data_IF_439173261172
#
_entry.id   IF_439173261172
#
_cell.length_a   1.000
_cell.length_b   1.000
_cell.length_c   1.000
_cell.angle_alpha   90.00
_cell.angle_beta   90.00
_cell.angle_gamma   90.00
#
_symmetry.space_group_name_H-M   'P 1'
#
loop_
_entity.id
_entity.type
_entity.pdbx_description
1 polymer ?
#
# COMPACT_ATOMS: atom_id res chain seq x y z
N UNK A 1 -8.35 22.17 15.92
CA UNK A 1 -8.86 21.16 15.54
C UNK A 1 -8.54 20.12 17.03
N UNK A 2 -9.01 19.78 17.35
CA UNK A 2 -8.49 18.61 18.83
C UNK A 2 -8.48 17.30 18.12
N UNK A 3 -7.25 16.86 17.64
CA UNK A 3 -7.23 15.68 16.72
C UNK A 3 -6.20 14.75 17.45
N UNK A 4 -6.49 13.67 17.91
CA UNK A 4 -5.09 12.47 18.35
C UNK A 4 -3.65 12.65 17.71
N UNK A 5 -4.34 11.95 16.42
CA UNK A 5 -2.82 12.46 15.51
C UNK A 5 -3.23 13.13 13.99
N UNK A 6 -2.66 13.85 13.38
CA UNK A 6 -2.72 14.64 12.30
C UNK A 6 -1.34 13.97 11.05
N UNK A 7 -1.79 13.62 10.38
CA UNK A 7 -1.20 12.93 8.85
C UNK A 7 -0.88 14.09 8.42
N UNK A 8 0.16 14.58 7.34
CA UNK A 8 1.01 14.77 6.54
C UNK A 8 0.83 13.77 5.28
N UNK A 9 0.12 14.16 3.91
CA UNK A 9 -0.43 13.04 3.10
C UNK A 9 0.74 13.28 2.30
N UNK A 10 1.04 12.41 1.35
CA UNK A 10 1.52 12.45 0.55
C UNK A 10 1.02 11.27 -0.61
N UNK A 11 0.24 10.41 -0.02
CA UNK A 11 0.02 9.49 -1.44
C UNK A 11 -1.62 10.15 -1.46
N UNK A 12 -2.42 9.62 -1.99
CA UNK A 12 -3.61 9.52 -2.86
C UNK A 12 -4.72 11.40 -2.15
N UNK A 13 -4.32 11.81 -1.29
CA UNK A 13 -4.67 12.85 -0.81
C UNK A 13 -3.98 13.97 -1.78
N UNK A 14 -2.89 13.18 -2.64
CA UNK A 14 -1.99 14.53 -3.26
C UNK A 14 -2.18 14.07 -4.78
N UNK A 15 -2.69 14.99 -5.37
CA UNK A 15 -2.12 14.79 -7.34
C UNK A 15 -0.91 14.28 -8.04
N UNK A 16 -0.99 13.22 -8.57
CA UNK A 16 0.61 13.05 -9.19
C UNK A 16 1.30 14.60 -9.72
N UNK A 17 1.10 15.41 -10.40
CA UNK A 17 1.84 16.54 -11.20
C UNK A 17 2.53 16.75 -9.89
N UNK A 18 1.34 16.77 -8.81
CA UNK A 18 1.84 18.12 -7.36
C UNK A 18 2.74 17.14 -6.47
N UNK A 19 3.19 16.08 -6.40
CA UNK A 19 3.71 14.78 -5.36
C UNK A 19 5.39 15.70 -5.18
N UNK A 20 5.97 16.05 -5.86
CA UNK A 20 7.48 16.72 -5.74
C UNK A 20 7.21 17.84 -4.75
N UNK A 21 6.16 18.75 -5.24
CA UNK A 21 5.71 20.04 -4.05
C UNK A 21 5.69 19.36 -3.35
N UNK A 22 4.33 18.52 -2.96
CA UNK A 22 3.77 18.24 -1.60
C UNK A 22 4.87 17.49 -0.56
N UNK A 23 5.90 16.62 -1.09
CA UNK A 23 6.75 16.38 -0.34
C UNK A 23 8.15 18.03 0.15
N UNK A 24 7.87 18.63 -0.54
CA UNK A 24 9.01 19.95 -0.14
C UNK A 24 8.13 20.50 1.06
N UNK A 25 7.15 20.65 0.74
CA UNK A 25 6.01 21.00 1.56
C UNK A 25 5.43 20.36 3.12
N UNK A 26 5.61 18.77 3.08
CA UNK A 26 5.63 18.30 4.04
C UNK A 26 6.97 18.14 5.14
N UNK A 27 8.17 18.00 4.28
CA UNK A 27 9.52 18.40 5.11
C UNK A 27 9.51 19.97 5.80
N UNK A 28 8.92 20.92 5.19
CA UNK A 28 9.30 22.54 5.75
C UNK A 28 8.23 22.44 7.04
N UNK A 29 6.76 21.81 6.67
CA UNK A 29 5.57 21.52 7.75
C UNK A 29 6.08 20.71 8.96
N UNK A 30 7.02 19.61 8.58
CA UNK A 30 7.42 18.87 10.49
C UNK A 30 8.26 19.75 10.75
N UNK A 31 9.71 20.45 10.30
CA UNK A 31 10.19 21.64 10.50
C UNK A 31 9.20 22.57 11.80
N UNK A 32 8.54 23.13 11.01
CA UNK A 32 7.82 23.93 11.47
C UNK A 32 6.54 23.87 12.69
N UNK A 33 5.96 22.53 12.41
CA UNK A 33 5.35 22.12 13.25
C UNK A 33 6.09 21.20 14.61
N UNK A 34 7.20 20.96 14.65
CA UNK A 34 7.93 20.75 15.59
C UNK A 34 8.28 21.43 16.82
N UNK A 35 8.13 22.82 16.73
CA UNK A 35 8.28 24.14 17.55
C UNK A 35 6.97 24.81 17.90
N UNK A 36 5.96 24.15 17.54
CA UNK A 36 4.47 24.47 18.25
C UNK A 36 3.80 23.75 18.84
N UNK A 37 3.09 24.65 19.65
CA UNK A 37 2.58 23.37 20.50
C UNK A 37 0.66 23.52 20.06
N UNK A 38 0.74 21.83 19.16
CA UNK A 38 -0.04 21.48 18.37
C UNK A 38 -1.04 21.09 19.20
N UNK A 39 -2.06 20.91 19.33
CA UNK A 39 -3.69 20.82 19.86
C UNK A 39 -3.92 19.18 19.10
N UNK A 40 -2.84 18.82 18.84
CA UNK A 40 -2.28 17.10 18.15
C UNK A 40 -1.62 16.35 19.22
N UNK A 41 -1.92 14.72 19.90
CA UNK A 41 -0.88 14.29 20.35
C UNK A 41 0.50 13.93 19.48
N UNK A 42 -0.27 13.36 17.89
CA UNK A 42 0.83 13.01 17.17
C UNK A 42 0.98 13.52 15.57
N UNK A 43 2.04 13.68 15.42
CA UNK A 43 2.21 14.41 13.95
C UNK A 43 2.74 12.68 13.00
N UNK A 44 1.87 12.19 12.53
CA UNK A 44 2.05 11.41 11.24
C UNK A 44 2.60 11.95 9.75
N UNK A 45 2.98 11.17 9.09
CA UNK A 45 3.17 11.09 7.71
C UNK A 45 3.30 10.28 6.53
N UNK A 46 1.87 9.89 5.94
CA UNK A 46 2.22 9.31 4.86
C UNK A 46 2.34 9.03 3.69
N UNK A 47 3.20 7.65 3.60
CA UNK A 47 4.30 8.29 2.32
C UNK A 47 3.89 7.42 0.76
N UNK A 48 3.84 7.24 -0.39
CA UNK A 48 3.36 6.69 -1.53
C UNK A 48 4.06 5.17 -1.06
N UNK A 49 3.59 4.47 -1.44
CA UNK A 49 3.11 3.08 -1.89
C UNK A 49 4.46 2.27 -2.37
N UNK A 50 5.21 0.92 -1.92
CA UNK A 50 6.16 0.69 -2.89
C UNK A 50 6.04 0.60 -4.12
N UNK A 51 4.94 0.09 -4.40
CA UNK A 51 4.16 -0.21 -5.66
C UNK A 51 4.46 0.93 -6.58
N UNK A 52 3.94 2.15 -6.32
CA UNK A 52 3.63 3.31 -6.80
C UNK A 52 5.36 4.20 -7.16
N UNK A 53 6.51 3.47 -7.15
CA UNK A 53 7.99 3.65 -7.17
C UNK A 53 8.26 5.20 -6.77
N UNK A 54 7.70 5.83 -6.19
CA UNK A 54 7.19 7.02 -5.19
C UNK A 54 7.89 7.33 -4.10
N UNK A 55 8.26 6.28 -3.50
CA UNK A 55 8.57 5.87 -1.82
C UNK A 55 10.13 6.55 -1.78
N UNK A 56 10.61 5.91 -2.82
CA UNK A 56 12.55 6.10 -2.35
C UNK A 56 12.35 8.09 -2.56
N UNK A 57 11.77 8.91 -3.65
CA UNK A 57 11.74 10.17 -3.95
C UNK A 57 11.13 10.87 -2.26
N UNK A 58 10.12 10.17 -1.91
CA UNK A 58 9.10 10.86 -0.61
C UNK A 58 10.48 10.81 0.74
N UNK A 59 10.88 9.74 0.79
CA UNK A 59 11.95 9.26 1.86
C UNK A 59 13.55 10.64 1.62
N UNK A 60 13.93 10.33 0.69
CA UNK A 60 14.98 11.27 -0.18
C UNK A 60 14.46 12.98 0.83
N UNK A 61 13.12 13.12 0.07
CA UNK A 61 13.15 14.72 0.33
C UNK A 61 12.87 14.61 1.65
N UNK A 62 12.06 13.83 2.22
CA UNK A 62 11.65 13.72 3.74
C UNK A 62 12.90 14.09 4.81
N UNK A 63 13.76 13.44 4.56
CA UNK A 63 15.15 13.19 5.42
C UNK A 63 15.96 14.27 5.49
N UNK A 64 15.74 15.14 4.75
CA UNK A 64 16.08 16.74 5.12
C UNK A 64 15.49 17.80 5.99
N UNK A 65 14.50 17.09 6.39
CA UNK A 65 13.51 17.78 7.59
C UNK A 65 15.03 17.62 9.04
N UNK A 66 15.11 18.67 9.79
CA UNK A 66 15.61 18.60 11.09
C UNK A 66 14.59 17.55 11.84
N UNK A 67 13.50 17.39 11.46
CA UNK A 67 12.67 16.95 12.81
C UNK A 67 11.78 15.75 12.09
N UNK A 68 11.52 14.52 12.46
CA UNK A 68 10.90 13.49 11.86
C UNK A 68 9.51 13.47 12.41
N UNK A 69 8.79 12.63 11.35
CA UNK A 69 7.15 12.00 12.15
C UNK A 69 7.34 11.57 13.15
N UNK A 70 6.66 11.37 14.39
CA UNK A 70 6.11 10.05 15.13
C UNK A 70 6.08 8.64 14.42
N UNK A 71 5.63 8.90 13.38
CA UNK A 71 4.68 7.77 12.35
C UNK A 71 5.01 8.28 11.15
N UNK A 72 5.57 7.28 10.31
CA UNK A 72 5.39 6.95 9.05
C UNK A 72 4.40 6.11 8.70
N UNK A 73 3.30 6.23 7.61
CA UNK A 73 2.57 5.75 7.01
C UNK A 73 2.88 5.02 6.11
N UNK A 74 2.32 3.86 5.69
CA UNK A 74 3.39 2.95 4.35
C UNK A 74 1.48 2.10 4.31
N UNK A 75 1.27 3.10 2.75
CA UNK A 75 -0.15 2.81 2.09
C UNK A 75 0.39 1.29 1.31
N UNK A 76 -0.49 0.24 1.10
CA UNK A 76 -0.84 -0.74 0.25
C UNK A 76 0.53 -1.84 0.40
N UNK A 77 0.51 -2.25 1.53
CA UNK A 77 1.41 -2.92 1.69
C UNK A 77 1.56 -4.65 1.54
N UNK A 78 1.48 -4.82 0.57
CA UNK A 78 1.05 -6.01 -0.18
C UNK A 78 1.57 -7.49 0.37
N UNK A 79 2.78 -7.43 0.64
CA UNK A 79 3.97 -8.48 0.94
C UNK A 79 5.12 -8.21 1.81
N UNK A 80 5.95 -9.01 2.44
CA UNK A 80 7.12 -9.18 2.77
C UNK A 80 8.18 -8.62 2.32
N UNK A 81 7.77 -8.85 0.97
CA UNK A 81 9.34 -8.23 -0.06
C UNK A 81 8.69 -6.54 0.16
N UNK A 82 7.55 -6.27 0.07
CA UNK A 82 7.23 -4.58 -0.24
C UNK A 82 8.18 -4.16 1.35
N UNK A 83 8.11 -5.21 2.82
CA UNK A 83 8.06 -4.44 4.19
C UNK A 83 9.74 -4.02 3.85
N UNK A 84 10.59 -5.47 3.03
CA UNK A 84 12.24 -5.24 3.38
C UNK A 84 12.46 -4.09 2.56
N UNK A 85 11.65 -3.54 0.93
CA UNK A 85 11.81 -2.41 -0.17
C UNK A 85 11.67 -1.28 0.93
N UNK A 86 10.90 -1.14 2.20
CA UNK A 86 10.57 -0.04 3.07
C UNK A 86 11.65 0.29 3.95
N UNK A 87 12.12 -1.07 4.38
CA UNK A 87 13.58 -0.99 5.43
C UNK A 87 14.79 -0.61 4.53
N UNK A 88 14.64 -0.83 3.39
CA UNK A 88 16.30 -0.22 2.29
C UNK A 88 16.13 0.54 2.00
N UNK A 89 14.97 1.11 1.29
CA UNK A 89 14.70 2.97 1.32
C UNK A 89 15.13 3.55 2.21
N UNK A 90 14.59 3.34 3.81
CA UNK A 90 14.40 4.14 4.53
C UNK A 90 15.75 4.07 5.42
N UNK A 91 16.49 3.00 5.41
CA UNK A 91 17.88 2.72 5.94
C UNK A 91 19.11 3.53 4.89
N UNK A 92 18.77 3.31 3.58
CA UNK A 92 19.44 4.18 2.32
C UNK A 92 19.70 5.31 2.53
N UNK A 93 18.42 6.24 3.12
CA UNK A 93 18.46 7.59 2.88
C UNK A 93 18.76 8.59 4.45
N UNK A 94 18.86 7.36 5.47
CA UNK A 94 18.79 8.19 6.77
C UNK A 94 20.25 7.74 7.28
N UNK A 95 20.38 9.18 8.38
CA UNK A 95 21.47 9.18 8.70
C UNK A 95 21.91 7.85 10.33
N UNK A 96 22.86 7.72 10.31
CA UNK A 96 23.51 6.62 11.34
C UNK A 96 22.31 6.78 12.91
N UNK A 97 22.05 7.77 12.90
CA UNK A 97 22.05 8.80 13.94
C UNK A 97 20.24 8.21 14.03
N UNK A 98 19.69 8.58 12.65
CA UNK A 98 18.07 8.61 12.61
C UNK A 98 17.87 6.99 12.46
N UNK A 99 18.74 6.25 11.79
CA UNK A 99 18.53 4.49 11.71
C UNK A 99 18.52 3.86 13.57
N UNK A 100 19.13 4.65 14.67
CA UNK A 100 19.18 4.29 16.15
C UNK A 100 18.02 4.86 16.31
N UNK A 101 17.48 5.85 15.72
CA UNK A 101 16.29 6.26 16.61
C UNK A 101 15.08 5.43 16.55
N UNK A 102 14.54 4.97 17.61
CA UNK A 102 13.95 4.51 18.49
C UNK A 102 12.36 5.29 18.33
N UNK A 103 12.38 6.89 18.58
CA UNK A 103 10.76 7.17 18.61
C UNK A 103 10.24 7.54 17.15
N UNK A 104 10.68 7.16 16.07
CA UNK A 104 10.03 6.80 14.78
C UNK A 104 9.18 5.62 14.71
N UNK A 105 8.63 5.45 14.48
CA UNK A 105 6.99 4.31 14.54
C UNK A 105 6.81 4.33 13.19
N UNK A 106 6.73 2.84 12.48
CA UNK A 106 5.83 2.48 11.14
C UNK A 106 4.76 1.97 11.14
N UNK A 107 3.80 2.54 10.65
CA UNK A 107 2.52 2.00 10.80
C UNK A 107 1.76 1.70 9.44
N UNK A 108 1.56 0.40 8.80
CA UNK A 108 1.13 -0.29 7.62
C UNK A 108 0.44 -0.52 7.23
N UNK A 109 -0.31 -0.12 6.02
CA UNK A 109 -2.04 -0.40 5.44
C UNK A 109 -2.07 -1.74 4.77
N UNK A 110 -2.91 -2.79 5.48
CA UNK A 110 -3.49 -3.61 4.55
C UNK A 110 -4.50 -3.58 3.78
N UNK A 111 -4.57 -2.89 2.85
CA UNK A 111 -5.62 -2.10 1.72
C UNK A 111 -6.15 -3.14 0.42
N UNK A 112 -5.37 -4.79 0.36
CA UNK A 112 -5.44 -5.60 -1.19
C UNK A 112 -6.47 -6.65 0.04
N UNK A 113 -6.92 -7.70 -1.62
CA UNK A 113 -7.47 -8.93 -0.97
C UNK A 113 -5.66 -10.02 -0.86
N UNK A 114 -5.59 -9.27 -1.38
CA UNK A 114 -3.75 -10.74 -1.29
C UNK A 114 -2.83 -10.09 0.01
N UNK A 115 -3.26 -8.37 0.40
CA UNK A 115 -2.27 -7.96 1.55
C UNK A 115 -3.44 -8.53 3.12
N UNK A 116 -4.67 -8.72 2.64
CA UNK A 116 -5.49 -9.58 4.04
C UNK A 116 -5.42 -10.67 3.91
N UNK A 117 -5.14 -11.67 3.25
CA UNK A 117 -5.10 -12.92 3.41
C UNK A 117 -3.13 -13.13 3.42
N UNK A 118 -2.42 -12.58 3.02
CA UNK A 118 -1.04 -13.02 3.48
C UNK A 118 -0.51 -11.63 4.66
N UNK A 119 -1.65 -11.18 5.39
CA UNK A 119 -1.15 -10.45 6.82
C UNK A 119 -0.49 -11.13 7.79
N UNK A 120 -0.28 -12.33 7.97
CA UNK A 120 0.25 -12.72 9.25
C UNK A 120 1.83 -12.78 8.37
N UNK A 121 1.91 -13.50 7.50
CA UNK A 121 3.66 -13.26 6.78
C UNK A 121 3.80 -11.68 6.92
N UNK A 122 3.59 -10.81 6.34
CA UNK A 122 3.78 -9.51 6.35
C UNK A 122 4.27 -8.51 7.75
N UNK A 123 3.36 -8.98 8.78
CA UNK A 123 3.27 -8.85 9.89
C UNK A 123 4.38 -9.58 10.46
N UNK A 124 4.72 -10.90 10.62
CA UNK A 124 6.17 -11.28 10.99
C UNK A 124 6.84 -11.13 10.72
N UNK A 125 7.51 -10.46 9.25
CA UNK A 125 8.61 -10.30 8.58
C UNK A 125 8.94 -8.74 9.14
N UNK A 126 7.77 -7.29 9.52
CA UNK A 126 8.01 -6.50 10.09
C UNK A 126 8.69 -6.63 11.18
N UNK A 127 8.27 -7.58 12.21
CA UNK A 127 9.04 -7.39 13.33
C UNK A 127 9.88 -8.46 13.43
N UNK A 128 10.21 -9.29 12.40
CA UNK A 128 11.46 -10.03 12.97
C UNK A 128 12.53 -8.96 11.93
N UNK A 129 12.01 -7.91 10.83
CA UNK A 129 13.28 -7.01 10.31
C UNK A 129 13.64 -6.27 11.39
N UNK A 130 11.98 -5.41 12.61
CA UNK A 130 12.49 -4.27 13.57
C UNK A 130 13.44 -5.25 14.29
N UNK A 131 13.34 -6.44 14.71
CA UNK A 131 14.33 -7.31 16.00
C UNK A 131 15.77 -6.63 15.37
N UNK A 132 15.79 -7.17 14.47
CA UNK A 132 17.29 -7.55 13.56
C UNK A 132 17.93 -6.31 13.66
N UNK A 133 17.11 -5.36 13.02
CA UNK A 133 17.87 -4.14 12.85
C UNK A 133 17.75 -2.81 13.76
N UNK A 134 16.05 -2.93 15.03
CA UNK A 134 16.29 -2.03 15.59
C UNK A 134 15.43 -1.29 15.35
N UNK A 135 15.32 -0.89 13.83
CA UNK A 135 14.31 0.10 13.03
C UNK A 135 14.01 -0.26 11.77
N UNK A 136 12.85 -0.43 11.89
CA UNK A 136 11.51 0.46 12.23
C UNK A 136 10.61 -0.07 13.33
N UNK A 137 9.93 0.32 14.48
CA UNK A 137 8.71 -0.38 15.13
C UNK A 137 8.12 -0.40 14.27
N UNK A 138 7.11 -1.29 14.47
CA UNK A 138 5.92 -1.73 13.94
C UNK A 138 5.12 -1.35 15.06
N UNK A 139 4.29 0.07 14.95
CA UNK A 139 3.19 0.27 16.07
C UNK A 139 2.01 -0.06 15.62
N UNK A 140 1.03 0.13 14.51
CA UNK A 140 -0.34 -0.08 14.49
C UNK A 140 -0.45 -1.22 12.75
N UNK A 141 -1.21 -1.05 12.56
CA UNK A 141 -1.34 -2.03 11.00
C UNK A 141 -3.00 -1.30 10.77
N UNK A 142 -3.32 -0.50 9.28
CA UNK A 142 -4.76 0.29 9.49
C UNK A 142 -5.13 -0.78 8.30
N UNK A 143 -6.74 -0.84 8.69
CA UNK A 143 -7.44 -1.68 7.13
C UNK A 143 -7.75 -0.62 6.51
N UNK A 144 -7.60 -0.41 5.02
CA UNK A 144 -8.15 0.17 4.10
C UNK A 144 -8.90 -0.10 3.33
N UNK A 145 -10.63 0.37 3.96
CA UNK A 145 -11.52 -0.75 3.60
C UNK A 145 -12.18 -0.58 2.06
N UNK A 146 -12.12 0.82 2.13
CA UNK A 146 -12.57 1.69 0.40
C UNK A 146 -11.48 1.01 -0.91
N UNK A 147 -10.20 0.98 -0.45
CA UNK A 147 -9.42 0.25 -1.52
C UNK A 147 -9.24 -1.16 -1.32
N UNK A 148 -9.43 -2.06 -0.25
CA UNK A 148 -9.61 -3.28 -0.42
C UNK A 148 -10.69 -3.82 -1.05
N UNK A 149 -12.06 -2.68 -0.99
CA UNK A 149 -13.22 -3.18 -1.43
C UNK A 149 -12.81 -2.35 -3.52
N UNK A 150 -12.22 -1.57 -3.39
CA UNK A 150 -11.71 -1.54 -4.95
C UNK A 150 -10.91 -2.98 -5.56
N UNK A 151 -9.78 -2.93 -5.31
CA UNK A 151 -9.15 -4.23 -5.15
C UNK A 151 -9.78 -5.59 -5.69
N UNK A 152 -11.16 -5.61 -4.97
CA UNK A 152 -11.95 -6.93 -5.44
C UNK A 152 -12.67 -6.91 -6.64
N UNK A 153 -13.89 -5.06 -6.38
CA UNK A 153 -14.17 -5.47 -7.52
C UNK A 153 -13.42 -5.53 -9.03
N UNK A 154 -12.47 -4.35 -9.11
CA UNK A 154 -11.52 -4.81 -10.10
C UNK A 154 -11.15 -6.32 -10.40
N UNK A 155 -10.68 -6.98 -9.65
CA UNK A 155 -10.37 -8.57 -10.38
C UNK A 155 -11.55 -9.37 -10.42
N UNK A 156 -12.66 -9.08 -9.51
CA UNK A 156 -13.81 -9.54 -10.38
C UNK A 156 -14.74 -9.13 -12.05
N UNK A 157 -13.75 -8.05 -12.10
CA UNK A 157 -14.31 -7.09 -13.12
C UNK A 157 -13.40 -8.05 -14.56
N UNK A 158 -12.36 -7.92 -13.74
CA UNK A 158 -11.48 -8.36 -15.17
C UNK A 158 -11.84 -10.03 -15.18
N UNK A 159 -11.75 -10.90 -14.16
CA UNK A 159 -12.17 -12.47 -14.18
C UNK A 159 -13.62 -12.38 -15.12
N UNK A 160 -14.35 -11.37 -14.67
CA UNK A 160 -15.77 -11.63 -15.98
C UNK A 160 -15.46 -11.38 -17.09
N UNK A 161 -14.47 -10.38 -17.62
CA UNK A 161 -14.04 -10.19 -19.14
C UNK A 161 -13.14 -11.18 -20.03
N UNK A 162 -12.47 -11.45 -19.13
CA UNK A 162 -11.57 -12.58 -19.32
C UNK A 162 -12.25 -13.91 -19.71
N UNK A 163 -13.06 -14.17 -18.74
CA UNK A 163 -13.98 -15.30 -19.21
C UNK A 163 -14.68 -15.54 -19.99
N UNK A 164 -15.57 -13.93 -20.35
CA UNK A 164 -16.41 -13.81 -21.52
C UNK A 164 -15.62 -13.79 -23.36
N UNK A 165 -14.90 -13.24 -23.16
CA UNK A 165 -13.52 -13.38 -24.27
C UNK A 165 -13.12 -14.63 -24.54
N UNK A 166 -13.07 -15.36 -23.29
CA UNK A 166 -12.64 -17.07 -23.84
C UNK A 166 -13.47 -17.51 -24.27
N UNK A 167 -14.82 -17.64 -23.71
CA UNK A 167 -15.67 -18.14 -24.83
C UNK A 167 -16.37 -17.73 -25.72
N UNK A 168 -16.24 -16.27 -26.19
CA UNK A 168 -15.97 -16.15 -27.81
C UNK A 168 -14.91 -16.56 -28.65
N UNK A 169 -13.36 -16.70 -27.84
CA UNK A 169 -12.50 -17.12 -29.03
C UNK A 169 -12.76 -18.60 -28.49
N UNK A 170 -13.20 -19.25 -27.90
CA UNK A 170 -13.45 -21.12 -28.32
C UNK A 170 -14.37 -21.67 -28.99
N UNK A 171 -15.37 -20.46 -28.91
CA UNK A 171 -16.59 -20.66 -30.30
C UNK A 171 -15.52 -20.34 -31.94
N UNK A 172 -14.63 -19.64 -31.78
CA UNK A 172 -13.66 -19.56 -33.09
C UNK A 172 -13.12 -20.30 -33.66
N UNK A 173 -12.87 -21.35 -32.16
CA UNK A 173 -11.83 -22.85 -32.34
C UNK A 173 -10.27 -22.19 -31.99
N UNK A 174 -10.02 -20.85 -31.68
CA UNK A 174 -8.70 -20.43 -30.90
C UNK A 174 -8.71 -20.44 -29.89
N UNK A 175 -7.41 -22.07 -29.51
CA UNK A 175 -6.81 -22.15 -28.25
C UNK A 175 -6.16 -21.28 -27.51
N UNK A 176 -5.38 -20.03 -28.09
CA UNK A 176 -4.64 -19.11 -27.50
C UNK A 176 -5.31 -17.71 -27.91
N UNK A 177 -5.08 -16.76 -27.11
CA UNK A 177 -6.00 -15.26 -27.60
C UNK A 177 -5.06 -14.12 -26.56
N UNK A 178 -5.23 -13.04 -26.85
CA UNK A 178 -4.75 -12.03 -26.55
C UNK A 178 -5.89 -10.98 -25.57
N UNK A 179 -5.37 -10.94 -24.48
CA UNK A 179 -6.91 -10.01 -24.01
C UNK A 179 -5.86 -8.91 -22.58
N UNK A 180 -6.37 -7.83 -23.27
CA UNK A 180 -5.58 -6.67 -22.21
C UNK A 180 -3.82 -6.61 -22.63
N UNK A 181 -3.37 -6.82 -23.69
CA UNK A 181 -1.82 -7.10 -24.47
C UNK A 181 -1.41 -7.78 -23.71
N UNK A 182 -1.76 -8.98 -23.12
CA UNK A 182 -1.27 -10.65 -22.41
C UNK A 182 -1.80 -11.76 -23.33
N UNK A 183 -1.35 -12.51 -23.35
CA UNK A 183 -1.42 -13.78 -24.15
C UNK A 183 -2.11 -14.67 -22.88
N UNK A 184 -3.25 -15.14 -23.10
CA UNK A 184 -3.86 -16.05 -22.26
C UNK A 184 -3.70 -17.49 -22.21
N UNK A 185 -3.35 -17.95 -21.35
CA UNK A 185 -3.25 -19.64 -21.18
C UNK A 185 -3.84 -20.24 -20.16
N UNK A 186 -4.30 -21.53 -19.77
CA UNK A 186 -4.86 -22.04 -19.25
C UNK A 186 -4.91 -21.93 -17.54
N UNK A 187 -3.70 -21.55 -17.02
CA UNK A 187 -2.94 -21.34 -15.27
C UNK A 187 -4.41 -19.68 -15.50
N UNK A 188 -3.89 -18.75 -16.21
CA UNK A 188 -4.56 -17.77 -16.35
C UNK A 188 -6.32 -17.20 -15.88
N UNK A 189 -6.81 -18.36 -17.46
CA UNK A 189 -8.51 -18.70 -16.90
C UNK A 189 -8.89 -19.24 -15.94
N UNK A 190 -7.92 -20.50 -15.64
CA UNK A 190 -8.40 -21.05 -14.62
C UNK A 190 -8.80 -19.90 -12.75
N UNK A 191 -7.71 -18.52 -12.64
CA UNK A 191 -7.58 -18.43 -12.02
C UNK A 191 -9.05 -16.98 -11.94
N UNK A 192 -8.80 -16.97 -12.89
CA UNK A 192 -10.60 -16.11 -13.17
C UNK A 192 -11.67 -16.60 -13.31
N UNK A 193 -11.89 -18.24 -13.62
CA UNK A 193 -13.08 -19.38 -13.14
C UNK A 193 -13.00 -19.31 -11.26
N UNK A 194 -11.76 -19.33 -11.17
CA UNK A 194 -11.68 -19.82 -9.15
C UNK A 194 -12.79 -18.36 -8.64
N UNK A 195 -12.36 -17.02 -9.17
CA UNK A 195 -12.68 -15.24 -8.45
C UNK A 195 -14.20 -15.97 -8.92
N UNK A 196 -14.92 -16.16 -10.14
CA UNK A 196 -16.00 -16.20 -10.72
C UNK A 196 -16.89 -17.19 -9.47
N UNK A 197 -16.10 -19.04 -9.54
CA UNK A 197 -17.03 -19.33 -8.84
C UNK A 197 -16.82 -18.99 -7.57
N UNK A 198 -16.12 -18.30 -6.73
CA UNK A 198 -16.50 -18.09 -5.52
C UNK A 198 -17.35 -16.82 -5.28
N UNK A 199 -17.17 -15.56 -6.14
CA UNK A 199 -18.26 -14.64 -6.39
C UNK A 199 -19.77 -15.26 -6.09
N UNK A 200 -20.15 -16.60 -7.11
CA UNK A 200 -21.30 -16.88 -7.11
C UNK A 200 -21.54 -17.85 -5.37
N UNK A 201 -20.50 -18.32 -5.39
CA UNK A 201 -20.52 -19.23 -3.75
C UNK A 201 -20.58 -18.14 -2.65
N UNK A 202 -20.65 -17.33 -2.48
CA UNK A 202 -20.53 -15.80 -1.67
C UNK A 202 -22.12 -15.68 -1.71
N UNK A 203 -22.54 -14.91 -3.35
CA UNK A 203 -23.60 -13.88 -3.71
C UNK A 203 -24.76 -15.06 -3.61
N UNK A 204 -24.60 -16.25 -2.79
CA UNK A 204 -25.98 -17.04 -2.73
C UNK A 204 -27.33 -16.36 -2.16
N UNK A 205 -28.23 -16.09 -3.15
CA UNK A 205 -29.15 -15.25 -3.06
C UNK A 205 -29.84 -13.49 -3.00
N UNK A 206 -28.84 -13.67 -3.97
CA UNK A 206 -30.01 -12.39 -4.99
C UNK A 206 -30.26 -13.07 -6.72
N UNK A 207 -31.33 -14.14 -6.19
CA UNK A 207 -32.43 -14.44 -7.58
C UNK A 207 -33.04 -12.67 -7.15
N UNK A 208 -33.19 -11.88 -8.44
CA UNK A 208 -34.07 -11.08 -9.07
C UNK A 208 -35.25 -11.25 -8.78
N UNK A 209 -35.95 -9.81 -8.15
CA UNK A 209 -37.35 -9.83 -8.52
C UNK A 209 -37.74 -8.60 -9.23
#
# INVERSE_FOLDING_TARGET
LQADCVVLELEDGVALPSKAIARIQATEALDKLAGEQLRCFELGLRVNSVASGLLGDDVKEVCKAEHLPQAFMVPKVDSPEDVATIYDVFRSNYTPKRVTDTNTRLVIWIESARALLDMPRIVSSTLNLHKNSGFFKLDAVVFGSDDYCADIAEKVEWATELVHAFSQHQAEGKGAFQFRGQMIDRPLLLQALNIIQLVESVGGVAKEK
#
